data_IF_820152113842
#
_entry.id   IF_820152113842
#
_cell.length_a   1.000
_cell.length_b   1.000
_cell.length_c   1.000
_cell.angle_alpha   90.00
_cell.angle_beta   90.00
_cell.angle_gamma   90.00
#
_symmetry.space_group_name_H-M   'P 1'
#
loop_
_entity.id
_entity.type
_entity.pdbx_description
1 polymer ?
#
# COMPACT_ATOMS: atom_id res chain seq x y z
N UNK A 1 -11.08 3.97 3.08
CA UNK A 1 -9.40 3.90 3.59
C UNK A 1 -9.32 2.45 2.62
N UNK A 2 -9.56 1.52 3.18
CA UNK A 2 -9.15 0.26 2.82
C UNK A 2 -9.79 -0.17 1.38
N UNK A 3 -10.87 0.31 1.06
CA UNK A 3 -10.93 0.19 -0.74
C UNK A 3 -10.11 0.98 -1.86
N UNK A 4 -9.81 2.25 -1.01
CA UNK A 4 -8.72 3.14 -1.39
C UNK A 4 -7.50 2.18 -1.81
N UNK A 5 -6.77 1.93 -0.53
CA UNK A 5 -5.53 1.57 -0.50
C UNK A 5 -5.35 -0.04 -2.03
N UNK A 6 -6.88 -0.45 -1.69
CA UNK A 6 -6.75 -2.21 -2.18
C UNK A 6 -6.84 -1.13 -3.89
N UNK A 7 -7.86 -0.89 -4.26
CA UNK A 7 -8.13 -0.41 -5.50
C UNK A 7 -6.55 0.49 -6.19
N UNK A 8 -5.75 1.42 -5.13
CA UNK A 8 -4.05 1.78 -5.75
C UNK A 8 -3.09 0.61 -5.66
N UNK A 9 -3.02 -0.38 -4.87
CA UNK A 9 -2.48 -1.37 -4.79
C UNK A 9 -2.59 -2.41 -6.18
N UNK A 10 -3.60 -2.74 -6.22
CA UNK A 10 -3.94 -3.44 -7.53
C UNK A 10 -3.62 -3.17 -9.05
N UNK A 11 -3.58 -1.68 -8.93
CA UNK A 11 -2.71 -1.20 -10.14
C UNK A 11 -0.86 -1.26 -10.52
N UNK A 12 -0.28 -1.91 -8.98
CA UNK A 12 1.11 -1.91 -9.19
C UNK A 12 1.06 -3.74 -8.63
N UNK A 13 0.38 -4.60 -7.93
CA UNK A 13 0.47 -5.88 -7.47
C UNK A 13 -0.62 -6.83 -8.49
N UNK A 14 0.02 -8.02 -8.28
CA UNK A 14 -1.00 -9.23 -8.71
C UNK A 14 -1.56 -9.55 -7.06
N UNK A 15 -2.66 -9.30 -6.87
CA UNK A 15 -2.85 -9.47 -5.83
C UNK A 15 -3.66 -11.16 -5.67
N UNK A 16 -3.95 -11.86 -6.68
CA UNK A 16 -4.09 -13.06 -6.54
C UNK A 16 -5.85 -13.15 -6.26
N UNK A 17 -6.35 -14.49 -6.47
CA UNK A 17 -7.65 -14.76 -5.98
C UNK A 17 -7.83 -14.82 -4.28
N UNK A 18 -7.24 -15.22 -3.41
CA UNK A 18 -7.00 -15.66 -2.03
C UNK A 18 -6.34 -14.37 -0.88
N UNK A 19 -6.12 -13.15 -2.13
CA UNK A 19 -5.73 -11.88 -1.05
C UNK A 19 -6.25 -11.49 -0.01
N UNK A 20 -5.25 -11.40 0.89
CA UNK A 20 -6.19 -11.19 2.35
C UNK A 20 -5.11 -9.61 2.46
N UNK A 21 -6.20 -9.10 3.22
CA UNK A 21 -5.34 -7.44 3.41
C UNK A 21 -4.04 -7.28 4.55
N UNK A 22 -3.65 -8.90 5.00
CA UNK A 22 -2.48 -8.82 5.89
C UNK A 22 -1.50 -9.35 5.34
N UNK A 23 -1.91 -9.90 3.96
CA UNK A 23 -0.80 -10.24 3.26
C UNK A 23 0.51 -9.43 2.96
N UNK A 24 1.22 -9.73 3.01
CA UNK A 24 3.20 -8.72 3.06
C UNK A 24 3.03 -8.53 1.56
N UNK A 25 3.20 -7.06 1.63
CA UNK A 25 3.73 -6.60 -0.26
C UNK A 25 4.65 -7.70 -1.03
N UNK A 26 5.81 -7.41 -0.04
CA UNK A 26 6.45 -8.40 -0.76
C UNK A 26 6.22 -9.82 -1.05
N UNK A 27 5.35 -10.37 -0.69
CA UNK A 27 4.20 -11.19 -1.17
C UNK A 27 3.88 -11.61 -2.62
N UNK A 28 3.40 -10.39 -2.73
CA UNK A 28 2.66 -10.13 -4.08
C UNK A 28 3.21 -10.12 -5.53
N UNK A 29 2.94 -10.97 -6.38
CA UNK A 29 3.16 -11.07 -7.40
C UNK A 29 3.47 -9.38 -8.12
N UNK A 30 4.75 -9.53 -9.10
CA UNK A 30 5.02 -8.21 -9.50
C UNK A 30 5.16 -7.15 -8.73
N UNK A 31 5.59 -7.00 -6.90
CA UNK A 31 5.87 -6.28 -6.56
C UNK A 31 7.54 -5.38 -6.42
N UNK A 32 7.51 -4.15 -6.16
CA UNK A 32 9.44 -4.19 -6.13
C UNK A 32 9.06 -3.02 -5.46
N UNK A 33 10.43 -2.16 -4.70
CA UNK A 33 10.78 -1.14 -4.11
C UNK A 33 10.23 0.37 -5.18
N UNK A 34 10.50 0.45 -6.50
CA UNK A 34 9.74 1.54 -7.09
C UNK A 34 8.17 0.98 -6.96
N UNK A 35 7.86 0.59 -7.66
CA UNK A 35 6.31 0.22 -6.92
C UNK A 35 5.62 0.81 -5.91
N UNK A 36 6.90 0.05 -4.27
CA UNK A 36 6.51 0.52 -3.45
C UNK A 36 6.05 2.35 -3.07
N UNK A 37 7.25 2.74 -3.50
CA UNK A 37 7.38 4.11 -3.74
C UNK A 37 6.04 5.24 -4.32
N UNK A 38 5.94 4.28 -6.09
CA UNK A 38 4.66 4.96 -6.24
C UNK A 38 3.25 4.68 -6.06
N UNK A 39 3.25 3.34 -5.48
CA UNK A 39 2.55 3.34 -4.56
C UNK A 39 1.54 4.53 -3.43
N UNK A 40 2.60 4.73 -2.59
CA UNK A 40 2.23 5.73 -1.68
C UNK A 40 2.42 7.00 -2.63
N UNK A 41 3.17 7.58 -3.36
CA UNK A 41 3.00 8.69 -3.87
C UNK A 41 1.37 8.86 -4.38
N UNK A 42 1.01 7.85 -4.94
CA UNK A 42 -0.49 7.72 -5.51
C UNK A 42 -1.54 7.85 -4.22
N UNK A 43 -0.80 6.91 -3.36
CA UNK A 43 -1.68 7.08 -2.05
C UNK A 43 -1.94 8.89 -1.23
N UNK A 44 -0.84 9.23 -1.24
CA UNK A 44 -0.46 10.65 -1.03
C UNK A 44 -1.52 11.84 -1.53
N UNK A 45 -1.59 11.79 -3.12
CA UNK A 45 -2.24 12.01 -3.95
C UNK A 45 -4.13 11.73 -3.78
N UNK A 46 -4.11 10.87 -3.47
CA UNK A 46 -5.51 10.66 -3.77
C UNK A 46 -6.13 10.73 -2.07
N UNK A 47 -5.20 10.74 -0.90
CA UNK A 47 -5.98 11.28 0.18
C UNK A 47 -5.81 12.13 0.78
N UNK A 48 -5.00 13.23 -0.23
CA UNK A 48 -4.52 14.44 0.06
C UNK A 48 -3.99 14.61 1.76
N UNK A 49 -2.82 13.37 1.79
CA UNK A 49 -2.11 13.55 2.89
C UNK A 49 -0.31 13.16 2.47
N UNK A 50 0.10 13.88 3.32
CA UNK A 50 1.98 13.56 3.23
C UNK A 50 2.16 12.81 4.42
N UNK A 51 3.20 11.45 4.20
CA UNK A 51 3.71 10.41 4.82
C UNK A 51 4.89 10.70 5.31
N UNK A 52 5.71 10.64 6.50
CA UNK A 52 6.99 10.53 6.78
C UNK A 52 7.19 9.36 6.71
N UNK A 53 8.48 9.35 6.80
CA UNK A 53 9.73 8.32 6.22
C UNK A 53 9.13 7.45 7.32
N UNK A 54 8.97 7.28 8.58
CA UNK A 54 8.27 6.05 8.94
C UNK A 54 7.19 5.21 9.02
N UNK A 55 5.93 6.34 8.34
CA UNK A 55 4.96 5.54 8.06
C UNK A 55 4.68 5.06 7.08
N UNK A 56 6.02 5.48 5.28
CA UNK A 56 6.35 4.92 4.34
C UNK A 56 6.68 3.57 4.74
N UNK A 57 7.53 3.29 5.30
CA UNK A 57 8.44 2.11 5.74
C UNK A 57 7.39 1.34 6.52
N UNK A 58 6.38 1.82 7.22
CA UNK A 58 5.92 0.99 7.95
C UNK A 58 4.60 0.08 7.04
N UNK A 59 4.02 0.85 6.04
CA UNK A 59 3.42 0.12 4.62
C UNK A 59 4.06 -1.28 3.89
N UNK A 60 3.78 -1.99 4.95
CA UNK A 60 4.23 -3.85 4.06
C UNK A 60 3.34 -4.72 4.01
N UNK A 61 1.64 -3.78 4.44
CA UNK A 61 0.47 -4.52 3.87
C UNK A 61 -0.52 -3.72 4.14
N UNK A 62 -1.92 -3.85 3.61
CA UNK A 62 -3.09 -2.92 3.52
C UNK A 62 -3.30 -2.47 4.62
N UNK A 63 -3.21 -3.43 5.49
CA UNK A 63 -3.79 -3.23 7.01
C UNK A 63 -2.60 -1.99 7.66
N UNK A 64 -1.32 -2.59 7.78
CA UNK A 64 -0.35 -1.97 7.90
C UNK A 64 0.07 -0.08 7.42
N UNK A 65 -0.73 -0.53 6.35
CA UNK A 65 -0.96 0.95 5.75
C UNK A 65 -1.87 2.00 6.02
N UNK A 66 -3.17 1.40 6.27
CA UNK A 66 -4.16 2.10 7.07
C UNK A 66 -3.98 2.57 8.02
N UNK A 67 -2.95 1.29 9.10
CA UNK A 67 -2.75 2.18 10.55
C UNK A 67 -1.37 3.14 10.35
N UNK A 68 -0.82 3.12 9.25
CA UNK A 68 0.45 4.15 9.50
C UNK A 68 -0.39 5.31 9.21
N UNK A 69 -1.63 5.19 8.15
CA UNK A 69 -2.50 7.06 7.83
C UNK A 69 -2.90 7.34 9.11
N UNK A 70 -3.52 6.73 9.90
CA UNK A 70 -4.33 6.81 11.48
C UNK A 70 -3.48 7.08 12.25
N UNK A 71 -2.47 7.70 12.22
CA UNK A 71 -1.57 7.46 13.55
C UNK A 71 -0.98 9.28 13.26
#
# INVERSE_FOLDING_TARGET
MEKIVNKILAEYAELGADFDNSTPFIELGGWDSLKHVRFILDLEKELKIRMTPEQLIACTSVENTISAIKL
#
